data_IF_048804285476
#
_entry.id   IF_048804285476
#
_cell.length_a   1.000
_cell.length_b   1.000
_cell.length_c   1.000
_cell.angle_alpha   90.00
_cell.angle_beta   90.00
_cell.angle_gamma   90.00
#
_symmetry.space_group_name_H-M   'P 1'
#
loop_
_entity.id
_entity.type
_entity.pdbx_description
1 polymer ?
#
# COMPACT_ATOMS: atom_id res chain seq x y z
N UNK A 1 1.37 6.26 73.06
CA UNK A 1 2.07 5.55 72.03
C UNK A 1 1.61 5.51 70.70
N UNK A 2 1.38 5.73 69.80
CA UNK A 2 1.06 5.50 68.15
C UNK A 2 1.03 6.27 67.53
N UNK A 3 1.62 6.66 66.50
CA UNK A 3 1.45 7.80 66.06
C UNK A 3 0.41 7.51 64.04
N UNK A 4 0.11 8.29 63.65
CA UNK A 4 -0.43 8.48 62.57
C UNK A 4 -0.30 9.00 61.84
N UNK A 5 0.40 7.82 60.89
CA UNK A 5 1.40 7.96 59.18
C UNK A 5 0.48 8.78 58.26
N UNK A 6 0.55 10.13 58.01
CA UNK A 6 -0.01 10.70 56.82
C UNK A 6 0.45 10.29 55.67
N UNK A 7 -0.16 9.38 55.20
CA UNK A 7 0.42 8.88 53.27
C UNK A 7 0.15 10.11 52.37
N UNK A 8 1.31 11.38 51.99
CA UNK A 8 1.29 11.96 50.88
C UNK A 8 1.15 11.25 49.87
N UNK A 9 -0.09 11.22 49.18
CA UNK A 9 -0.25 10.56 47.63
C UNK A 9 0.12 11.61 46.41
N UNK A 10 1.55 11.62 46.18
CA UNK A 10 2.18 12.23 45.04
C UNK A 10 1.57 11.50 44.05
N UNK A 11 0.30 12.43 43.48
CA UNK A 11 -0.52 12.19 41.68
C UNK A 11 0.94 12.92 40.82
N UNK A 12 1.63 11.79 40.43
CA UNK A 12 2.45 11.90 39.63
C UNK A 12 1.99 12.31 38.16
N UNK A 13 1.42 13.75 37.52
CA UNK A 13 0.83 14.14 36.61
C UNK A 13 1.98 13.35 34.95
N UNK A 14 0.99 12.11 34.51
CA UNK A 14 1.26 11.36 33.32
C UNK A 14 0.77 12.76 32.24
N UNK A 15 2.13 13.10 31.91
CA UNK A 15 1.98 14.11 30.71
C UNK A 15 1.63 12.97 29.69
N UNK A 16 0.12 13.21 29.36
CA UNK A 16 -0.44 12.90 27.87
C UNK A 16 0.30 13.46 26.93
N UNK A 17 1.31 12.52 26.06
CA UNK A 17 1.64 13.20 25.11
C UNK A 17 0.85 13.49 23.80
N UNK A 18 0.15 14.57 23.69
CA UNK A 18 -0.53 15.13 22.45
C UNK A 18 0.56 14.41 21.34
N UNK A 19 -0.06 14.25 20.41
CA UNK A 19 0.73 13.91 18.82
C UNK A 19 0.96 15.44 18.84
N UNK A 20 2.44 15.93 18.16
CA UNK A 20 2.79 17.10 17.83
C UNK A 20 1.75 17.40 17.04
N UNK A 21 0.60 18.96 16.64
CA UNK A 21 0.59 18.97 15.73
C UNK A 21 0.83 19.10 14.36
N UNK A 22 1.01 19.09 13.63
CA UNK A 22 2.03 18.90 11.95
C UNK A 22 1.67 20.15 11.63
N UNK A 23 2.66 21.59 11.82
CA UNK A 23 3.02 22.68 11.81
C UNK A 23 3.29 22.79 9.70
N UNK A 24 2.06 22.98 8.91
CA UNK A 24 1.93 23.50 7.65
C UNK A 24 2.59 24.61 7.42
N UNK A 25 3.97 24.64 6.16
CA UNK A 25 4.24 26.29 5.77
C UNK A 25 3.03 26.80 5.42
N UNK A 26 2.96 28.17 5.39
CA UNK A 26 2.04 29.28 5.24
C UNK A 26 1.67 29.09 3.59
N UNK A 27 2.55 28.59 2.72
CA UNK A 27 2.33 27.86 1.53
C UNK A 27 1.66 27.17 0.91
N UNK A 28 1.74 25.99 1.78
CA UNK A 28 1.46 24.95 1.39
C UNK A 28 0.08 24.66 2.24
N UNK A 29 -0.61 25.64 3.17
CA UNK A 29 -1.82 26.13 3.95
C UNK A 29 -2.77 25.90 3.09
N UNK A 30 -2.66 26.38 1.83
CA UNK A 30 -3.55 26.94 0.31
C UNK A 30 -4.16 25.14 -0.05
N UNK A 31 -3.59 24.31 0.17
CA UNK A 31 -4.09 22.98 -0.19
C UNK A 31 -5.04 22.25 0.53
N UNK A 32 -4.91 22.57 1.99
CA UNK A 32 -6.34 22.20 2.79
C UNK A 32 -7.28 21.80 2.34
N UNK A 33 -7.46 20.52 2.84
CA UNK A 33 -8.96 20.79 1.94
C UNK A 33 -9.93 21.00 3.26
N UNK A 34 -10.96 21.29 3.03
CA UNK A 34 -12.26 21.32 3.56
C UNK A 34 -12.72 20.06 4.31
N UNK A 35 -13.00 20.27 6.10
CA UNK A 35 -12.84 19.23 6.57
C UNK A 35 -11.89 18.13 6.84
N UNK A 36 -10.54 18.84 6.38
CA UNK A 36 -9.73 17.59 6.73
C UNK A 36 -8.50 18.03 7.44
N UNK A 37 -7.94 17.53 8.33
CA UNK A 37 -6.41 18.13 8.79
C UNK A 37 -5.23 17.13 8.05
N UNK A 38 -4.25 18.32 8.79
CA UNK A 38 -2.80 17.99 8.13
C UNK A 38 -2.51 16.23 8.83
N UNK A 39 -1.89 15.27 8.04
CA UNK A 39 -1.48 13.92 8.53
C UNK A 39 0.33 13.62 8.62
N UNK A 40 0.20 13.92 7.33
CA UNK A 40 1.80 14.02 6.98
C UNK A 40 2.37 15.56 6.44
N UNK A 41 3.51 15.91 6.38
CA UNK A 41 4.07 17.24 4.99
C UNK A 41 5.62 16.67 5.04
N UNK A 42 5.92 16.16 4.03
CA UNK A 42 7.49 15.57 3.80
C UNK A 42 7.91 16.70 2.42
N UNK A 43 9.14 17.32 2.53
CA UNK A 43 9.73 18.12 1.54
C UNK A 43 10.49 17.56 1.09
N UNK A 44 10.54 17.40 -0.28
CA UNK A 44 12.37 17.11 -1.40
C UNK A 44 12.08 16.46 -2.54
N UNK A 45 12.89 16.62 -3.70
CA UNK A 45 13.00 16.94 -4.95
C UNK A 45 12.61 15.85 -5.41
N UNK A 46 10.84 15.77 -5.64
CA UNK A 46 10.38 14.74 -6.51
C UNK A 46 9.88 14.36 -7.99
N UNK A 47 10.68 15.36 -9.13
CA UNK A 47 10.37 15.10 -10.00
C UNK A 47 11.68 15.19 -11.13
N UNK A 48 13.30 15.41 -9.92
CA UNK A 48 14.38 15.51 -10.34
C UNK A 48 14.91 16.80 -10.91
N UNK A 49 14.32 17.69 -10.37
CA UNK A 49 14.54 18.94 -11.32
C UNK A 49 15.31 20.19 -10.22
N UNK A 50 16.17 19.30 -9.18
CA UNK A 50 16.49 20.56 -8.05
C UNK A 50 15.87 21.08 -7.10
N UNK A 51 14.38 21.37 -7.51
CA UNK A 51 13.41 21.90 -6.35
C UNK A 51 13.04 21.24 -5.21
N UNK A 52 12.83 22.14 -4.35
CA UNK A 52 12.14 21.24 -2.96
C UNK A 52 10.66 21.21 -3.22
N UNK A 53 10.13 20.27 -3.75
CA UNK A 53 8.55 19.91 -3.53
C UNK A 53 8.51 19.28 -2.54
N UNK A 54 6.78 18.74 -1.98
CA UNK A 54 6.28 18.21 -1.06
C UNK A 54 5.20 17.21 -1.49
N UNK A 55 4.97 16.30 -0.66
CA UNK A 55 4.02 15.43 -0.55
C UNK A 55 2.84 16.29 0.75
N UNK A 56 1.78 16.00 0.67
CA UNK A 56 1.22 16.11 1.81
C UNK A 56 -0.09 15.31 2.19
N UNK A 57 0.06 14.96 3.24
CA UNK A 57 -0.79 13.93 3.59
C UNK A 57 -2.29 14.47 4.50
N UNK A 58 -3.54 14.53 3.79
CA UNK A 58 -4.18 14.70 4.43
C UNK A 58 -5.67 14.03 5.55
N UNK A 59 -5.84 14.22 6.43
CA UNK A 59 -6.71 13.18 7.05
C UNK A 59 -8.19 13.53 7.14
N UNK A 60 -9.00 12.77 6.58
CA UNK A 60 -10.21 13.01 6.28
C UNK A 60 -11.16 13.09 7.87
N UNK A 61 -11.94 14.71 8.36
CA UNK A 61 -12.45 14.53 9.64
C UNK A 61 -13.44 14.42 9.18
N UNK A 62 -14.26 13.99 8.45
CA UNK A 62 -15.80 13.96 8.27
C UNK A 62 -16.26 12.80 9.14
N UNK A 63 -17.30 13.23 10.00
CA UNK A 63 -18.06 11.68 10.65
C UNK A 63 -17.73 9.97 10.21
N UNK A 64 -17.78 9.65 10.77
CA UNK A 64 -17.57 8.26 10.52
C UNK A 64 -19.08 7.25 10.35
N UNK A 65 -19.95 7.50 9.61
CA UNK A 65 -20.75 6.82 9.33
C UNK A 65 -20.42 5.32 8.26
N UNK A 66 -20.61 4.61 9.37
CA UNK A 66 -20.44 2.96 8.57
C UNK A 66 -20.97 2.46 7.70
N UNK A 67 -22.41 3.67 7.77
CA UNK A 67 -23.14 3.25 6.42
C UNK A 67 -23.11 3.67 5.05
N UNK A 68 -22.23 4.44 5.22
CA UNK A 68 -22.32 5.48 4.08
C UNK A 68 -21.08 5.21 2.88
N UNK A 69 -20.04 4.45 3.80
CA UNK A 69 -19.09 3.62 2.67
C UNK A 69 -17.32 4.01 3.53
N UNK A 70 -16.86 4.11 2.72
CA UNK A 70 -15.12 4.03 3.31
C UNK A 70 -14.92 5.41 3.24
N UNK A 71 -14.19 6.32 4.04
CA UNK A 71 -13.72 7.77 4.43
C UNK A 71 -12.09 7.49 4.23
N UNK A 72 -11.63 8.54 2.74
CA UNK A 72 -10.34 8.23 2.61
C UNK A 72 -9.75 9.57 2.78
N UNK A 73 -8.57 9.12 3.30
CA UNK A 73 -7.19 10.16 3.41
C UNK A 73 -6.82 10.57 1.84
N UNK A 74 -6.33 12.15 1.69
CA UNK A 74 -5.97 12.38 0.45
C UNK A 74 -4.42 12.44 0.35
N UNK A 75 -4.23 11.88 -0.41
CA UNK A 75 -2.66 11.84 -1.11
C UNK A 75 -2.23 12.61 -1.77
N UNK A 76 -1.25 13.78 -1.54
CA UNK A 76 -1.13 15.16 -2.94
C UNK A 76 0.36 14.67 -2.98
N UNK A 77 1.00 15.33 -4.21
CA UNK A 77 1.44 15.59 -4.72
C UNK A 77 1.60 17.22 -5.12
N UNK A 78 2.94 17.57 -4.26
CA UNK A 78 3.11 19.27 -4.72
C UNK A 78 4.26 19.55 -5.34
N UNK A 79 4.53 19.85 -6.86
CA UNK A 79 5.62 20.61 -7.01
C UNK A 79 5.57 22.28 -7.51
N UNK A 80 7.15 22.38 -7.76
CA UNK A 80 7.61 23.89 -7.30
C UNK A 80 7.57 24.18 -8.88
N UNK A 81 7.48 25.21 -9.33
CA UNK A 81 7.24 25.97 -10.80
C UNK A 81 8.80 26.52 -10.71
N UNK A 82 8.88 26.76 -12.37
CA UNK A 82 9.57 28.08 -12.40
C UNK A 82 9.44 29.56 -11.71
N UNK A 83 8.92 29.68 -10.76
CA UNK A 83 8.32 30.86 -10.29
C UNK A 83 8.40 30.76 -8.58
N UNK A 84 9.04 28.93 -8.28
CA UNK A 84 8.87 28.94 -6.40
C UNK A 84 7.85 28.58 -6.45
N UNK A 85 7.03 28.78 -6.94
CA UNK A 85 5.18 28.13 -6.44
C UNK A 85 4.75 26.49 -6.48
N UNK A 86 4.12 26.37 -5.07
CA UNK A 86 3.64 25.11 -4.83
C UNK A 86 2.52 24.97 -6.18
N UNK A 87 2.69 23.90 -6.45
CA UNK A 87 0.98 23.33 -7.51
C UNK A 87 0.54 21.92 -7.36
N UNK A 88 -0.57 21.59 -7.80
CA UNK A 88 -1.04 20.32 -7.55
C UNK A 88 -0.94 19.65 -8.59
N UNK A 89 0.33 19.10 -8.67
CA UNK A 89 0.59 17.57 -9.54
C UNK A 89 -0.19 16.61 -9.33
N UNK A 90 -0.55 15.94 -8.32
CA UNK A 90 -1.23 14.85 -8.32
C UNK A 90 -2.13 14.86 -7.08
N UNK A 91 -3.26 14.21 -6.94
CA UNK A 91 -4.30 13.75 -6.17
C UNK A 91 -4.31 12.37 -6.31
N UNK A 92 -4.22 11.64 -5.02
CA UNK A 92 -4.74 10.28 -5.06
C UNK A 92 -5.67 9.68 -3.98
N UNK A 93 -6.96 9.94 -3.76
CA UNK A 93 -7.71 9.87 -2.18
C UNK A 93 -8.13 7.97 -2.14
N UNK A 94 -7.37 7.19 -3.07
CA UNK A 94 -7.20 5.69 -3.24
C UNK A 94 -5.98 4.98 -2.84
N UNK A 95 -4.78 5.93 -2.79
CA UNK A 95 -3.69 5.26 -2.31
C UNK A 95 -3.17 4.60 -1.25
N UNK A 96 -3.95 5.18 -0.40
CA UNK A 96 -3.99 4.99 1.42
C UNK A 96 -4.91 4.20 1.64
N UNK A 97 -5.23 3.00 2.86
CA UNK A 97 -6.06 2.49 3.14
C UNK A 97 -7.15 3.64 3.75
N UNK A 98 -8.25 3.18 3.27
CA UNK A 98 -9.13 4.47 3.89
C UNK A 98 -9.54 4.16 5.90
N UNK A 99 -9.57 5.59 6.05
CA UNK A 99 -10.38 5.18 7.82
C UNK A 99 -11.06 4.02 8.12
N UNK A 100 -10.83 3.56 9.34
CA UNK A 100 -11.61 2.70 9.93
C UNK A 100 -11.31 0.80 9.56
N UNK A 101 -10.57 0.95 9.03
CA UNK A 101 -9.50 -0.84 8.70
C UNK A 101 -8.71 -1.05 9.58
N UNK A 102 -8.39 -1.85 9.77
CA UNK A 102 -6.97 -2.29 10.84
C UNK A 102 -5.70 -1.68 10.52
N UNK A 103 -5.20 -1.63 9.43
CA UNK A 103 -4.01 -0.41 8.83
C UNK A 103 -3.60 1.23 8.88
N UNK A 104 -3.04 1.66 9.39
CA UNK A 104 -2.61 2.90 9.26
C UNK A 104 -1.37 3.06 8.67
N UNK A 105 -1.69 4.01 7.68
CA UNK A 105 -0.18 5.16 7.59
C UNK A 105 0.53 5.25 8.76
N UNK A 106 1.88 4.84 8.35
CA UNK A 106 2.47 5.00 8.93
C UNK A 106 4.17 5.90 9.01
N UNK A 107 4.16 6.67 7.48
CA UNK A 107 4.87 7.44 7.17
C UNK A 107 5.34 7.84 5.48
N UNK A 108 5.85 8.93 5.32
CA UNK A 108 6.65 8.96 3.85
C UNK A 108 7.88 9.24 4.13
N UNK A 109 8.63 8.83 3.37
CA UNK A 109 9.38 9.35 2.99
C UNK A 109 10.41 9.79 1.61
N UNK A 110 11.01 10.51 1.24
CA UNK A 110 11.64 10.78 0.01
C UNK A 110 12.91 10.29 -0.40
N UNK A 111 12.58 9.45 -1.42
CA UNK A 111 14.72 9.05 -1.70
C UNK A 111 15.20 9.61 -3.10
N UNK A 112 15.80 10.07 -3.25
CA UNK A 112 16.98 10.23 -4.50
C UNK A 112 16.35 9.36 -5.91
N UNK A 113 16.43 10.64 -6.60
CA UNK A 113 15.99 10.16 -7.64
C UNK A 113 14.51 10.67 -8.31
N UNK A 114 14.44 11.48 -7.42
CA UNK A 114 12.70 11.72 -7.67
C UNK A 114 11.62 10.59 -7.18
N UNK A 115 12.10 9.45 -6.10
CA UNK A 115 10.82 8.89 -5.46
C UNK A 115 10.62 9.05 -4.03
N UNK A 116 9.83 8.17 -4.33
CA UNK A 116 9.28 8.26 -2.61
C UNK A 116 8.77 7.23 -1.80
N UNK A 117 8.62 6.95 -0.56
CA UNK A 117 8.09 5.75 -0.34
C UNK A 117 7.20 5.86 0.43
N UNK A 118 5.82 5.28 0.65
CA UNK A 118 4.79 5.01 1.58
C UNK A 118 4.68 3.77 2.64
N UNK A 119 4.75 3.80 3.41
CA UNK A 119 4.15 2.85 4.65
C UNK A 119 3.32 2.79 5.29
N UNK A 120 2.59 1.71 5.26
CA UNK A 120 1.74 1.24 5.96
C UNK A 120 2.16 0.08 6.61
N UNK A 121 1.51 -0.10 8.16
CA UNK A 121 1.32 -1.10 8.58
C UNK A 121 0.03 -1.41 9.41
N UNK A 122 -0.16 -2.45 10.29
CA UNK A 122 -1.44 -3.08 10.65
C UNK A 122 -1.61 -4.16 11.27
N UNK A 123 -2.91 -4.71 11.58
CA UNK A 123 -3.03 -5.92 12.34
C UNK A 123 -3.09 -5.83 14.16
N UNK A 124 -3.53 -6.93 14.10
CA UNK A 124 -3.79 -7.09 15.66
C UNK A 124 -3.21 -7.83 16.13
N UNK A 125 -3.25 -9.29 16.01
CA UNK A 125 -2.36 -10.46 16.47
C UNK A 125 -1.52 -10.59 15.52
N UNK A 126 -1.85 -11.20 13.90
CA UNK A 126 -0.88 -11.10 12.74
C UNK A 126 -0.95 -9.43 12.27
N UNK A 127 -0.03 -9.18 12.56
CA UNK A 127 1.07 -7.57 11.65
C UNK A 127 1.08 -7.90 11.01
N UNK A 128 1.39 -6.97 10.26
CA UNK A 128 2.12 -6.72 8.45
C UNK A 128 2.30 -5.21 8.47
N UNK A 129 3.19 -5.44 7.16
CA UNK A 129 3.38 -4.01 6.61
C UNK A 129 3.41 -4.19 5.31
N UNK A 130 3.33 -2.98 5.07
CA UNK A 130 3.26 -2.75 3.60
C UNK A 130 4.09 -1.40 3.04
N UNK A 131 4.88 -1.59 2.06
CA UNK A 131 6.05 -0.26 1.58
C UNK A 131 5.55 -0.07 0.14
N UNK A 132 5.54 0.83 0.00
CA UNK A 132 4.86 1.37 -1.40
C UNK A 132 6.28 2.12 -2.12
N UNK A 133 6.87 2.18 -3.32
CA UNK A 133 7.86 3.11 -3.54
C UNK A 133 7.43 3.28 -4.90
N UNK A 134 7.63 4.70 -5.11
CA UNK A 134 7.09 5.09 -6.33
C UNK A 134 8.19 5.89 -6.84
N UNK A 135 8.37 6.56 -7.97
CA UNK A 135 9.36 6.97 -8.62
C UNK A 135 8.93 7.81 -10.05
N UNK A 136 9.63 9.19 -9.91
CA UNK A 136 9.14 9.86 -11.53
C UNK A 136 10.24 9.13 -12.37
N UNK A 137 9.70 9.01 -13.73
CA UNK A 137 9.58 9.04 -14.93
C UNK A 137 9.38 10.12 -15.78
N UNK A 138 10.81 10.69 -16.29
CA UNK A 138 10.52 11.96 -16.68
C UNK A 138 9.49 12.25 -18.40
N UNK A 139 10.04 10.82 -18.81
CA UNK A 139 9.15 10.58 -19.92
C UNK A 139 7.93 10.46 -20.21
N UNK A 140 6.77 10.14 -19.16
CA UNK A 140 6.08 9.34 -18.66
C UNK A 140 5.02 10.44 -17.86
N UNK A 141 5.99 11.55 -16.99
CA UNK A 141 5.78 13.10 -16.40
C UNK A 141 4.74 12.61 -15.14
N UNK A 142 4.85 10.91 -14.59
CA UNK A 142 4.79 10.60 -13.92
C UNK A 142 5.51 9.70 -12.30
N UNK A 143 4.51 9.10 -11.44
CA UNK A 143 5.38 8.33 -10.59
C UNK A 143 4.94 7.11 -10.84
N UNK A 144 6.24 6.41 -10.91
CA UNK A 144 5.61 4.91 -11.39
C UNK A 144 6.16 4.08 -9.96
N UNK A 145 5.39 3.14 -9.76
CA UNK A 145 5.49 2.26 -8.73
C UNK A 145 6.33 1.24 -8.76
N UNK A 146 7.60 0.86 -8.30
CA UNK A 146 8.76 0.70 -8.80
C UNK A 146 9.13 -0.34 -7.76
N UNK A 147 8.11 -0.46 -6.42
CA UNK A 147 8.33 -1.82 -5.67
C UNK A 147 7.48 -1.93 -4.88
N UNK A 148 6.90 -2.92 -4.19
CA UNK A 148 5.64 -3.17 -3.15
C UNK A 148 6.81 -4.09 -2.37
N UNK A 149 6.87 -3.76 -1.08
CA UNK A 149 7.19 -4.51 0.08
C UNK A 149 6.34 -5.26 1.00
N UNK A 150 5.89 -6.47 1.02
CA UNK A 150 4.67 -6.63 2.07
C UNK A 150 5.31 -7.66 3.50
N UNK A 151 5.11 -7.33 4.80
CA UNK A 151 5.66 -8.87 5.61
C UNK A 151 4.84 -8.43 6.62
N UNK A 152 4.57 -10.18 7.18
CA UNK A 152 4.37 -10.80 8.21
C UNK A 152 4.57 -11.02 9.16
N UNK A 153 4.09 -10.92 10.75
CA UNK A 153 4.86 -11.27 11.82
C UNK A 153 3.57 -11.50 13.10
N UNK A 154 3.35 -12.19 13.40
CA UNK A 154 2.89 -13.08 14.36
C UNK A 154 3.06 -12.57 15.73
N UNK A 155 2.40 -11.74 16.14
CA UNK A 155 2.99 -11.18 17.34
C UNK A 155 2.61 -12.00 18.61
N UNK A 156 2.10 -13.39 18.47
CA UNK A 156 1.46 -13.88 19.76
C UNK A 156 2.87 -15.00 19.52
N UNK A 157 3.04 -15.44 18.82
CA UNK A 157 4.30 -16.67 18.77
C UNK A 157 5.77 -15.93 18.18
N UNK A 158 5.55 -14.58 18.41
CA UNK A 158 7.08 -14.23 17.84
C UNK A 158 7.67 -14.43 16.40
N UNK A 159 7.16 -15.16 15.49
CA UNK A 159 7.30 -15.66 14.76
C UNK A 159 7.50 -14.72 13.31
N UNK A 160 7.99 -14.64 11.93
CA UNK A 160 8.16 -13.65 11.33
C UNK A 160 7.29 -14.85 9.79
N UNK A 161 6.39 -14.23 9.30
CA UNK A 161 5.38 -15.21 8.13
C UNK A 161 6.01 -15.07 6.98
N UNK A 162 7.62 -14.18 6.92
CA UNK A 162 8.08 -13.50 5.53
C UNK A 162 7.58 -12.79 5.21
N UNK A 163 8.41 -12.49 4.20
CA UNK A 163 8.26 -10.53 2.97
C UNK A 163 8.30 -11.15 1.81
N UNK A 164 7.14 -10.61 0.73
CA UNK A 164 7.30 -10.41 -0.59
C UNK A 164 7.62 -9.01 -0.83
N UNK A 165 8.85 -9.66 -1.71
CA UNK A 165 9.39 -8.19 -2.98
C UNK A 165 8.53 -8.40 -4.38
N UNK A 166 7.41 -7.49 -4.90
CA UNK A 166 7.38 -7.32 -6.09
C UNK A 166 8.21 -6.19 -6.60
N UNK A 167 8.78 -5.87 -7.73
CA UNK A 167 9.79 -5.45 -8.24
C UNK A 167 9.03 -4.34 -9.68
N UNK A 168 9.91 -3.64 -10.04
CA UNK A 168 9.17 -2.91 -11.12
C UNK A 168 8.84 -3.64 -12.37
N UNK A 169 9.02 -4.50 -12.99
CA UNK A 169 9.20 -5.32 -13.94
C UNK A 169 7.78 -6.09 -13.44
N UNK A 170 7.00 -6.41 -12.81
CA UNK A 170 5.72 -7.52 -12.25
C UNK A 170 4.57 -5.33 -12.41
N UNK A 171 4.95 -4.06 -11.88
CA UNK A 171 4.43 -3.88 -11.71
C UNK A 171 3.97 -3.03 -12.79
N UNK A 172 4.24 -2.99 -14.11
CA UNK A 172 3.92 -2.14 -15.25
C UNK A 172 2.33 -1.46 -15.18
N UNK A 173 2.61 -0.36 -15.34
CA UNK A 173 1.52 0.77 -15.62
C UNK A 173 0.59 1.02 -14.66
N UNK A 174 1.25 0.81 -13.31
CA UNK A 174 0.97 1.06 -11.62
C UNK A 174 1.65 2.28 -11.56
N UNK A 175 1.06 3.89 -11.20
CA UNK A 175 1.60 4.95 -11.20
C UNK A 175 0.58 5.40 -9.64
N UNK A 176 1.25 6.32 -9.02
CA UNK A 176 0.77 7.09 -8.42
C UNK A 176 -0.84 7.67 -8.45
N UNK A 177 -1.47 7.69 -9.27
CA UNK A 177 -1.93 8.66 -9.88
C UNK A 177 -3.60 7.39 -10.33
N UNK A 178 -2.90 6.25 -10.25
CA UNK A 178 -4.12 5.21 -10.66
C UNK A 178 -4.07 4.08 -9.58
N UNK A 179 -2.98 4.25 -8.56
CA UNK A 179 -2.75 3.15 -7.68
C UNK A 179 -4.26 3.10 -6.75
N UNK A 180 -4.45 2.20 -6.44
CA UNK A 180 -6.04 1.92 -5.99
C UNK A 180 -5.20 0.78 -4.49
N UNK A 181 -5.63 0.98 -3.20
CA UNK A 181 -4.77 0.27 -2.30
C UNK A 181 -6.06 -1.31 -2.61
N UNK A 182 -7.35 -1.16 -2.74
CA UNK A 182 -8.43 -2.40 -2.93
C UNK A 182 -8.31 -2.70 -3.90
N UNK A 183 -7.77 -2.28 -5.12
CA UNK A 183 -7.46 -2.63 -6.53
C UNK A 183 -6.27 -4.28 -6.44
N UNK A 184 -6.10 -5.13 -6.20
CA UNK A 184 -5.49 -5.97 -6.45
C UNK A 184 -5.43 -6.85 -7.20
N UNK A 185 -6.61 -6.65 -8.32
CA UNK A 185 -6.42 -6.69 -9.22
C UNK A 185 -8.04 -8.16 -9.33
N UNK A 186 -8.16 -8.44 -7.87
CA UNK A 186 -8.49 -9.77 -7.63
C UNK A 186 -10.41 -9.31 -8.32
N UNK A 187 -10.72 -10.68 -9.61
CA UNK A 187 -12.18 -10.89 -9.58
C UNK A 187 -11.95 -12.56 -8.70
N UNK A 188 -12.73 -12.85 -7.67
CA UNK A 188 -13.18 -14.05 -7.33
C UNK A 188 -14.63 -14.90 -7.94
N UNK A 189 -14.58 -13.82 -9.43
CA UNK A 189 -15.87 -14.96 -9.97
C UNK A 189 -15.16 -15.00 -11.31
N UNK A 190 -13.82 -14.94 -11.52
CA UNK A 190 -13.48 -15.37 -12.91
C UNK A 190 -12.22 -16.86 -11.90
N UNK A 191 -12.44 -17.43 -12.74
CA UNK A 191 -11.49 -19.07 -12.42
C UNK A 191 -10.49 -19.22 -13.59
N UNK A 192 -9.43 -19.97 -12.84
CA UNK A 192 -8.11 -19.92 -13.85
C UNK A 192 -8.10 -21.80 -13.84
N UNK A 193 -7.52 -21.76 -14.95
CA UNK A 193 -7.30 -23.54 -15.30
C UNK A 193 -5.84 -23.21 -15.65
N UNK A 194 -5.01 -23.98 -15.54
CA UNK A 194 -3.59 -24.64 -15.76
C UNK A 194 -3.34 -25.48 -17.45
N UNK A 195 -2.80 -24.33 -18.38
CA UNK A 195 -2.75 -25.07 -19.71
C UNK A 195 -1.63 -25.52 -19.95
N UNK A 196 -0.24 -25.40 -19.35
CA UNK A 196 0.98 -25.95 -19.74
C UNK A 196 0.96 -27.36 -18.89
N UNK A 197 1.19 -28.53 -19.11
CA UNK A 197 1.48 -30.07 -18.72
C UNK A 197 2.51 -30.04 -17.60
N UNK A 198 3.22 -28.94 -16.87
CA UNK A 198 3.11 -28.81 -15.32
C UNK A 198 3.72 -27.13 -15.42
N UNK A 199 3.10 -26.70 -14.06
CA UNK A 199 3.75 -25.01 -13.75
C UNK A 199 4.24 -25.66 -12.12
N UNK A 200 5.13 -24.46 -11.57
CA UNK A 200 5.52 -24.87 -10.71
C UNK A 200 5.32 -23.30 -9.52
N UNK A 201 4.92 -23.03 -8.50
CA UNK A 201 5.14 -22.32 -7.15
C UNK A 201 6.09 -21.41 -6.79
N UNK A 202 6.22 -20.45 -7.08
CA UNK A 202 7.17 -19.26 -6.77
C UNK A 202 6.83 -18.69 -5.44
N UNK A 203 8.26 -18.47 -4.93
CA UNK A 203 7.46 -17.95 -3.44
C UNK A 203 7.61 -16.34 -3.62
N UNK A 204 8.25 -15.69 -4.65
CA UNK A 204 7.89 -14.29 -4.99
C UNK A 204 7.77 -14.03 -6.47
N UNK A 205 7.08 -13.22 -7.03
CA UNK A 205 6.68 -12.84 -8.54
C UNK A 205 8.22 -12.82 -8.91
N UNK A 206 9.20 -13.27 -9.19
CA UNK A 206 10.72 -13.07 -9.62
C UNK A 206 10.38 -14.97 -10.29
N UNK A 207 11.37 -14.28 -11.80
CA UNK A 207 11.60 -15.48 -12.38
C UNK A 207 13.10 -15.73 -11.92
N UNK A 208 13.70 -15.06 -11.32
CA UNK A 208 14.62 -15.29 -10.51
C UNK A 208 15.02 -16.54 -9.23
N UNK A 209 13.86 -16.08 -8.60
CA UNK A 209 13.53 -16.65 -7.34
C UNK A 209 13.64 -18.13 -7.62
N UNK A 210 13.68 -19.30 -8.60
CA UNK A 210 13.51 -20.42 -8.57
C UNK A 210 12.09 -20.73 -7.93
N UNK A 211 11.51 -22.31 -9.18
CA UNK A 211 10.71 -22.48 -8.75
C UNK A 211 10.81 -23.21 -7.31
N UNK A 212 9.71 -23.41 -6.76
CA UNK A 212 9.37 -24.70 -5.33
C UNK A 212 8.83 -26.03 -5.85
N UNK A 213 8.88 -26.78 -4.75
CA UNK A 213 8.81 -28.03 -5.28
C UNK A 213 7.46 -28.25 -5.58
N UNK A 214 6.41 -27.90 -5.11
CA UNK A 214 5.19 -27.83 -5.30
C UNK A 214 4.84 -27.46 -6.65
N UNK A 215 3.99 -28.34 -7.59
CA UNK A 215 3.65 -27.81 -9.02
C UNK A 215 2.31 -28.26 -9.27
N UNK A 216 1.87 -28.26 -10.35
CA UNK A 216 0.20 -28.05 -10.82
C UNK A 216 0.62 -28.42 -12.28
N UNK A 217 -0.88 -29.18 -12.58
CA UNK A 217 -0.55 -30.05 -14.24
C UNK A 217 -1.41 -29.77 -14.93
N UNK A 218 -1.60 -29.59 -16.07
CA UNK A 218 -2.73 -29.27 -16.73
C UNK A 218 -4.11 -29.91 -16.55
N UNK A 219 -4.46 -28.62 -16.54
CA UNK A 219 -6.39 -28.90 -16.10
C UNK A 219 -6.93 -28.55 -14.94
N UNK A 220 -5.56 -28.21 -13.66
CA UNK A 220 -6.07 -27.98 -12.64
C UNK A 220 -6.76 -26.57 -12.44
N UNK A 221 -7.44 -26.62 -11.65
CA UNK A 221 -8.18 -24.98 -11.49
C UNK A 221 -7.74 -24.46 -10.09
N UNK A 222 -7.46 -23.40 -10.16
CA UNK A 222 -6.74 -22.40 -8.99
C UNK A 222 -7.82 -21.38 -8.80
N UNK A 223 -7.93 -21.09 -7.40
CA UNK A 223 -8.13 -20.14 -6.87
C UNK A 223 -7.08 -18.79 -6.86
N UNK A 224 -7.28 -17.66 -7.69
CA UNK A 224 -6.70 -16.55 -7.45
C UNK A 224 -6.75 -15.28 -6.55
N UNK A 225 -5.28 -14.52 -6.07
CA UNK A 225 -6.23 -13.77 -5.24
C UNK A 225 -5.14 -12.11 -5.66
N UNK A 226 -4.48 -12.20 -6.82
CA UNK A 226 -4.35 -11.00 -7.71
C UNK A 226 -2.84 -11.16 -8.26
N UNK A 227 -2.91 -10.25 -9.08
CA UNK A 227 -2.09 -10.45 -10.91
C UNK A 227 -1.10 -9.39 -10.62
N UNK A 228 -0.07 -10.05 -10.76
CA UNK A 228 1.40 -9.05 -11.78
C UNK A 228 1.26 -9.19 -12.88
N UNK A 229 2.14 -8.40 -13.35
CA UNK A 229 2.64 -8.59 -15.10
C UNK A 229 2.62 -9.82 -15.54
N UNK A 230 3.52 -10.55 -15.02
CA UNK A 230 3.81 -12.33 -15.48
C UNK A 230 3.53 -13.00 -14.62
N UNK A 231 3.12 -12.85 -13.42
CA UNK A 231 2.45 -13.72 -12.43
C UNK A 231 1.26 -13.64 -12.07
N UNK A 232 0.36 -14.46 -11.42
CA UNK A 232 -0.77 -14.28 -10.77
C UNK A 232 -0.26 -15.24 -9.30
N UNK A 233 -0.59 -14.44 -7.99
CA UNK A 233 -1.06 -15.13 -6.71
C UNK A 233 -1.93 -15.70 -6.86
N UNK A 234 -1.78 -17.14 -6.28
CA UNK A 234 -2.76 -18.28 -6.28
C UNK A 234 -2.72 -19.27 -5.20
N UNK A 235 -3.72 -20.09 -4.49
CA UNK A 235 -3.68 -20.82 -3.63
C UNK A 235 -4.33 -22.02 -4.66
N UNK A 236 -3.67 -23.40 -4.50
CA UNK A 236 -4.40 -24.77 -5.15
C UNK A 236 -4.11 -26.08 -3.25
N UNK A 237 -5.35 -26.39 -2.97
CA UNK A 237 -5.36 -27.08 -2.12
C UNK A 237 -5.08 -26.40 -0.79
N UNK A 238 -3.45 -26.69 -0.34
CA UNK A 238 -2.84 -26.22 0.70
C UNK A 238 -1.82 -25.66 0.60
N UNK A 239 -1.67 -25.00 -0.91
CA UNK A 239 -0.21 -24.50 -1.02
C UNK A 239 -0.56 -23.28 -1.88
N UNK A 240 0.19 -21.75 -1.32
CA UNK A 240 -0.01 -21.15 -2.30
C UNK A 240 1.41 -20.43 -2.29
N UNK A 241 1.20 -19.56 -3.46
CA UNK A 241 1.99 -19.11 -4.18
C UNK A 241 2.49 -17.99 -6.04
N UNK A 242 3.14 -17.88 -6.52
CA UNK A 242 2.91 -17.04 -7.10
C UNK A 242 2.99 -18.00 -8.79
N UNK A 243 2.37 -18.24 -9.37
CA UNK A 243 2.32 -18.91 -10.95
C UNK A 243 2.68 -18.14 -11.95
N UNK A 244 3.57 -18.43 -13.35
CA UNK A 244 3.77 -17.63 -14.19
C UNK A 244 2.38 -17.92 -15.12
N UNK A 245 2.09 -16.51 -15.47
CA UNK A 245 0.60 -15.74 -16.49
C UNK A 245 0.73 -17.18 -17.64
N UNK A 246 1.75 -16.96 -18.11
CA UNK A 246 1.99 -18.27 -19.69
C UNK A 246 1.42 -19.20 -19.23
N UNK A 247 1.17 -19.58 -18.51
CA UNK A 247 1.23 -21.30 -17.88
C UNK A 247 -0.21 -21.60 -17.79
N UNK A 248 -1.44 -20.39 -17.62
CA UNK A 248 -2.59 -20.49 -17.06
C UNK A 248 -3.69 -19.59 -18.33
N UNK A 249 -5.20 -19.55 -17.57
CA UNK A 249 -5.73 -18.92 -18.49
C UNK A 249 -7.15 -18.48 -17.71
N UNK A 250 -7.90 -17.57 -18.52
CA UNK A 250 -9.20 -17.77 -17.72
C UNK A 250 -9.78 -18.29 -18.18
N UNK A 251 -10.76 -19.10 -17.15
CA UNK A 251 -12.11 -19.84 -17.89
C UNK A 251 -13.19 -18.76 -18.05
N UNK A 252 -12.98 -18.13 -19.36
CA UNK A 252 -14.25 -17.54 -19.42
C UNK A 252 -15.35 -18.59 -19.86
N UNK A 253 -16.82 -18.05 -19.12
CA UNK A 253 -17.85 -18.67 -19.72
C UNK A 253 -18.33 -18.31 -20.68
N UNK A 254 -18.77 -18.77 -21.72
CA UNK A 254 -19.24 -18.70 -22.81
C UNK A 254 -20.70 -18.67 -22.60
N UNK A 255 -20.84 -17.15 -23.29
CA UNK A 255 -22.13 -16.99 -23.04
C UNK A 255 -23.37 -18.18 -23.63
N UNK A 256 -24.50 -18.32 -23.04
CA UNK A 256 -25.00 -19.70 -23.51
C UNK A 256 -25.71 -19.22 -24.82
N UNK A 257 -26.17 -20.04 -25.69
CA UNK A 257 -26.27 -19.97 -27.05
C UNK A 257 -27.52 -19.40 -27.03
N UNK A 258 -27.74 -17.92 -27.59
CA UNK A 258 -29.22 -17.37 -27.56
C UNK A 258 -29.93 -18.33 -28.40
N UNK A 259 -30.80 -19.17 -28.09
CA UNK A 259 -31.49 -19.89 -28.63
C UNK A 259 -33.24 -18.77 -29.29
#
# INVERSE_FOLDING_TARGET
MKYFLTLLLSFGLIKLSAQKEIELPKEAAHFLLKNYSVKDYVEGDLNNDGRKDAILILNNNANRDYSTGHIYDAFIILIRDENNKLLIALRNDSLLMPQGYTAYYSGTEIKPNGAFAISLYGGRRDKWSKELTFQYKAKDNSWHLILTKDSGFDSGTMTSEGSTIIKEEELIGITAANYNYFDDGFDSTIKWKVTADKTFFYTNPDKNSGPRKGYLVKGDVIEVYSETTNFIQATFKNTSGYILKKDIQKIIKQKPPQN
#
